data_IF_541013892645
#
_entry.id   IF_541013892645
#
_cell.length_a   1.000
_cell.length_b   1.000
_cell.length_c   1.000
_cell.angle_alpha   90.00
_cell.angle_beta   90.00
_cell.angle_gamma   90.00
#
_symmetry.space_group_name_H-M   'P 1'
#
loop_
_entity.id
_entity.type
_entity.pdbx_description
1 polymer ?
#
# COMPACT_ATOMS: atom_id res chain seq x y z
N UNK A 1 51.39 43.87 -33.57
CA UNK A 1 50.53 42.58 -34.27
C UNK A 1 50.29 41.99 -33.70
N UNK A 2 48.89 41.36 -32.75
CA UNK A 2 48.97 40.60 -31.79
C UNK A 2 47.61 39.83 -32.41
N UNK A 3 47.83 38.40 -32.53
CA UNK A 3 47.23 37.36 -33.21
C UNK A 3 46.00 36.94 -32.17
N UNK A 4 44.99 37.07 -32.48
CA UNK A 4 43.76 36.25 -31.66
C UNK A 4 43.65 34.80 -32.34
N UNK A 5 43.80 34.13 -31.87
CA UNK A 5 43.39 32.30 -31.92
C UNK A 5 41.85 32.04 -31.20
N UNK A 6 41.24 32.10 -31.73
CA UNK A 6 39.54 31.61 -31.47
C UNK A 6 39.64 30.35 -31.27
N UNK A 7 39.20 30.00 -30.27
CA UNK A 7 39.00 28.57 -29.78
C UNK A 7 37.59 28.45 -30.32
N UNK A 8 37.48 27.62 -31.22
CA UNK A 8 35.98 27.03 -31.50
C UNK A 8 35.87 25.94 -30.16
N UNK A 9 34.55 25.98 -29.66
CA UNK A 9 33.88 24.86 -28.66
C UNK A 9 33.36 24.03 -29.40
N UNK A 10 33.39 22.88 -29.33
CA UNK A 10 32.15 22.66 -29.95
C UNK A 10 31.33 21.83 -28.73
N UNK A 11 30.34 22.02 -28.45
CA UNK A 11 29.44 21.64 -27.60
C UNK A 11 28.40 20.45 -28.48
N UNK A 12 28.86 19.22 -28.07
CA UNK A 12 28.22 17.91 -28.22
C UNK A 12 27.43 17.68 -27.55
N UNK A 13 26.01 18.18 -28.64
CA UNK A 13 24.84 18.14 -27.52
C UNK A 13 24.68 16.19 -27.38
N UNK A 14 24.73 15.69 -26.81
CA UNK A 14 24.53 14.29 -26.13
C UNK A 14 22.45 14.52 -26.62
N UNK A 15 22.13 13.89 -27.44
CA UNK A 15 20.62 13.31 -27.14
C UNK A 15 20.84 12.20 -26.56
N UNK A 16 20.11 12.46 -25.38
CA UNK A 16 19.73 11.43 -24.36
C UNK A 16 18.51 10.68 -24.74
N UNK A 17 18.69 9.71 -24.97
CA UNK A 17 17.50 8.56 -25.91
C UNK A 17 16.68 8.35 -24.68
N UNK A 18 15.37 8.87 -24.57
CA UNK A 18 14.66 8.27 -23.32
C UNK A 18 14.41 7.05 -23.38
N UNK A 19 15.37 6.64 -22.30
CA UNK A 19 15.33 5.08 -21.82
C UNK A 19 13.70 4.52 -21.56
N UNK A 20 13.27 3.64 -22.83
CA UNK A 20 12.52 2.96 -22.54
C UNK A 20 12.07 2.16 -21.34
N UNK A 21 11.57 3.10 -20.57
CA UNK A 21 10.68 1.91 -19.60
C UNK A 21 10.28 1.04 -19.65
N UNK A 22 11.20 -0.20 -19.18
CA UNK A 22 11.45 -1.42 -19.37
C UNK A 22 9.83 -1.61 -18.70
N UNK A 23 9.07 -2.20 -19.46
CA UNK A 23 7.56 -2.63 -18.81
C UNK A 23 8.00 -4.08 -17.82
N UNK A 24 7.55 -3.30 -16.94
CA UNK A 24 7.66 -4.19 -15.67
C UNK A 24 7.28 -5.69 -16.25
N UNK A 25 8.15 -6.53 -15.63
CA UNK A 25 7.96 -8.24 -15.48
C UNK A 25 6.73 -8.52 -14.72
N UNK A 26 6.19 -9.10 -14.65
CA UNK A 26 5.05 -9.91 -14.02
C UNK A 26 5.94 -10.21 -12.46
N UNK A 27 6.77 -11.09 -12.57
CA UNK A 27 8.07 -11.78 -11.70
C UNK A 27 8.38 -9.88 -10.75
N UNK A 28 8.97 -9.60 -11.58
CA UNK A 28 9.46 -8.05 -11.06
C UNK A 28 8.37 -7.11 -10.27
N UNK A 29 7.29 -7.21 -10.72
CA UNK A 29 5.68 -6.31 -10.29
C UNK A 29 5.13 -7.13 -8.48
N UNK A 30 5.39 -8.84 -8.71
CA UNK A 30 5.80 -9.45 -7.64
C UNK A 30 6.75 -9.23 -6.75
N UNK A 31 8.13 -9.23 -7.17
CA UNK A 31 9.04 -9.27 -6.05
C UNK A 31 8.79 -7.54 -5.22
N UNK A 32 8.40 -6.56 -5.90
CA UNK A 32 8.21 -5.62 -5.66
C UNK A 32 7.14 -5.13 -4.49
N UNK A 33 5.89 -5.81 -5.12
CA UNK A 33 4.62 -5.43 -4.11
C UNK A 33 4.86 -6.40 -2.74
N UNK A 34 5.81 -7.38 -2.57
CA UNK A 34 5.47 -8.63 -1.46
C UNK A 34 6.83 -7.68 -1.10
N UNK A 35 8.15 -6.87 -1.42
CA UNK A 35 8.61 -6.41 -0.70
C UNK A 35 8.07 -5.36 0.22
N UNK A 36 7.64 -4.37 -0.54
CA UNK A 36 6.67 -3.49 0.30
C UNK A 36 5.51 -3.89 1.21
N UNK A 37 4.91 -4.87 0.72
CA UNK A 37 4.28 -5.48 2.28
C UNK A 37 4.95 -6.06 3.31
N UNK A 38 6.27 -6.55 2.83
CA UNK A 38 6.87 -7.05 4.38
C UNK A 38 7.58 -5.78 4.98
N UNK A 39 7.47 -4.93 4.49
CA UNK A 39 7.96 -3.12 4.84
C UNK A 39 6.92 -2.78 5.80
N UNK A 40 5.78 -2.99 5.77
CA UNK A 40 5.02 -2.71 6.25
C UNK A 40 4.03 -3.83 7.34
N UNK A 41 4.61 -5.22 7.31
CA UNK A 41 3.67 -6.17 8.16
C UNK A 41 4.52 -6.02 9.90
N UNK A 42 5.95 -5.54 9.99
CA UNK A 42 6.27 -5.75 11.03
C UNK A 42 5.61 -4.11 12.05
N UNK A 43 5.10 -3.21 11.44
CA UNK A 43 4.30 -1.90 12.07
C UNK A 43 3.09 -2.25 12.10
N UNK A 44 2.14 -2.97 11.41
CA UNK A 44 0.57 -3.60 11.70
C UNK A 44 0.75 -4.37 12.54
N UNK A 45 1.57 -5.83 12.42
CA UNK A 45 1.67 -6.41 13.76
C UNK A 45 1.77 -5.59 15.21
N UNK A 46 2.91 -4.70 15.42
CA UNK A 46 3.11 -3.71 16.82
C UNK A 46 1.54 -3.41 16.72
N UNK A 47 0.96 -2.68 16.20
CA UNK A 47 -0.69 -2.29 16.44
C UNK A 47 -1.26 -3.25 16.59
N UNK A 48 -1.69 -4.38 16.22
CA UNK A 48 -2.41 -5.07 16.92
C UNK A 48 -1.98 -5.91 17.81
N UNK A 49 -0.40 -6.14 18.05
CA UNK A 49 0.30 -6.19 19.25
C UNK A 49 -0.44 -5.26 20.56
N UNK A 50 -0.58 -4.08 20.22
CA UNK A 50 -1.18 -2.71 21.18
C UNK A 50 -2.52 -2.83 21.62
N UNK A 51 -2.93 -3.10 20.21
CA UNK A 51 -4.72 -3.16 20.09
C UNK A 51 -5.14 -4.16 21.52
N UNK A 52 -4.29 -5.78 21.26
CA UNK A 52 -4.60 -6.63 21.94
C UNK A 52 -4.41 -7.00 23.75
N UNK A 53 -3.46 -5.74 24.06
CA UNK A 53 -3.08 -5.52 25.11
C UNK A 53 -3.60 -4.42 25.69
N UNK A 54 -3.96 -3.31 25.23
CA UNK A 54 -5.30 -2.15 25.56
C UNK A 54 -6.65 -3.54 25.74
N UNK A 55 -7.48 -3.94 24.54
CA UNK A 55 -8.67 -5.28 25.19
C UNK A 55 -8.28 -5.34 26.29
N UNK A 56 -7.38 -6.17 27.15
CA UNK A 56 -7.09 -7.05 27.70
C UNK A 56 -6.81 -5.97 28.74
N UNK A 57 -6.35 -4.72 29.07
CA UNK A 57 -6.24 -3.54 30.06
C UNK A 57 -7.79 -2.70 30.16
N UNK A 58 -8.60 -3.15 29.02
CA UNK A 58 -10.05 -2.24 29.35
C UNK A 58 -9.76 -0.81 29.04
N UNK A 59 -8.17 -0.43 28.47
CA UNK A 59 -8.16 0.44 28.54
C UNK A 59 -8.25 1.11 26.48
N UNK A 60 -9.51 1.54 26.33
CA UNK A 60 -10.14 1.82 25.49
C UNK A 60 -9.42 3.13 24.30
N UNK A 61 -8.70 4.06 25.11
CA UNK A 61 -8.33 5.15 24.60
C UNK A 61 -6.83 5.02 24.05
N UNK A 62 -5.86 3.42 24.31
CA UNK A 62 -5.22 3.14 23.74
C UNK A 62 -5.47 2.45 22.97
N UNK A 63 -6.52 1.92 22.86
CA UNK A 63 -6.83 1.00 21.81
C UNK A 63 -7.35 1.69 20.68
N UNK A 64 -8.29 3.00 21.21
CA UNK A 64 -8.73 3.23 19.85
C UNK A 64 -7.23 4.48 18.91
N UNK A 65 -5.94 4.80 19.97
CA UNK A 65 -5.00 5.14 19.02
C UNK A 65 -4.40 4.38 18.58
N UNK A 66 -4.02 2.84 18.99
CA UNK A 66 -3.17 2.29 17.78
C UNK A 66 -4.47 1.42 16.90
N UNK A 67 -5.59 1.82 17.01
CA UNK A 67 -6.50 1.28 15.50
C UNK A 67 -6.37 2.45 14.41
N UNK A 68 -6.25 3.47 14.90
CA UNK A 68 -6.17 5.26 14.34
C UNK A 68 -4.81 4.83 13.83
N UNK A 69 -3.82 4.07 14.48
CA UNK A 69 -2.35 4.32 13.70
C UNK A 69 -2.25 3.10 12.54
N UNK A 70 -2.95 1.89 12.78
CA UNK A 70 -2.95 0.68 11.82
C UNK A 70 -3.89 0.72 10.86
N UNK A 71 -4.67 1.43 10.86
CA UNK A 71 -5.50 2.22 10.01
C UNK A 71 -5.07 3.18 8.84
N UNK A 72 -4.34 3.78 9.53
CA UNK A 72 -2.97 4.95 8.50
C UNK A 72 -2.56 3.98 7.86
N UNK A 73 -1.26 3.59 8.72
CA UNK A 73 -0.55 2.45 7.88
C UNK A 73 -0.87 1.52 6.49
N UNK A 74 -2.48 0.95 6.84
CA UNK A 74 -3.17 -0.24 5.82
C UNK A 74 -2.98 0.85 4.76
N UNK A 75 -4.11 2.30 5.19
CA UNK A 75 -4.05 3.16 4.07
C UNK A 75 -2.78 3.26 3.25
N UNK A 76 -2.10 3.89 3.73
CA UNK A 76 -0.14 3.85 3.08
C UNK A 76 -0.28 3.28 2.15
N UNK A 77 0.14 1.74 2.85
CA UNK A 77 0.52 0.33 2.04
C UNK A 77 -0.31 0.24 0.85
N UNK A 78 -1.94 0.32 1.19
CA UNK A 78 -2.80 0.20 0.19
C UNK A 78 -2.55 1.11 -1.49
N UNK A 79 -2.50 2.65 -0.64
CA UNK A 79 -1.94 3.36 -1.68
C UNK A 79 -0.86 3.32 -2.75
N UNK A 80 0.09 2.61 -1.98
CA UNK A 80 1.53 1.87 -2.82
C UNK A 80 1.29 0.56 -3.81
N UNK A 81 0.38 -0.11 -3.65
CA UNK A 81 0.29 -0.80 -3.68
C UNK A 81 -0.46 -0.33 -5.64
N UNK A 82 -1.63 0.31 -4.87
CA UNK A 82 -2.43 1.25 -6.13
C UNK A 82 -1.31 2.23 -7.14
N UNK A 83 -0.69 2.52 -6.68
CA UNK A 83 0.34 3.91 -7.07
C UNK A 83 1.17 2.83 -8.00
N UNK A 84 1.53 1.72 -8.31
CA UNK A 84 2.69 0.45 -8.43
C UNK A 84 1.63 0.18 -10.12
N UNK A 85 2.20 0.49 -11.30
CA UNK A 85 2.21 0.17 -12.05
C UNK A 85 1.81 -0.98 -12.37
N UNK A 86 0.70 -1.51 -13.55
CA UNK A 86 0.13 -3.37 -13.26
C UNK A 86 0.69 -3.65 -14.67
N UNK A 87 1.21 -4.71 -14.82
CA UNK A 87 1.74 -4.89 -15.91
C UNK A 87 0.61 -5.70 -16.90
N UNK A 88 0.33 -5.68 -18.37
CA UNK A 88 -0.48 -6.00 -18.84
C UNK A 88 -1.25 -7.87 -18.49
N UNK A 89 0.22 -8.52 -18.70
CA UNK A 89 -0.16 -9.64 -18.10
C UNK A 89 -1.02 -10.19 -16.92
N UNK A 90 -0.66 -8.99 -15.63
CA UNK A 90 -1.39 -9.31 -14.78
C UNK A 90 -2.66 -8.39 -14.44
N UNK A 91 -2.87 -7.68 -15.61
CA UNK A 91 -4.25 -6.56 -15.30
C UNK A 91 -5.71 -7.55 -15.29
N UNK A 92 -5.79 -8.87 -15.83
CA UNK A 92 -6.95 -9.59 -14.99
C UNK A 92 -7.03 -9.99 -13.86
N UNK A 93 -5.88 -10.36 -13.04
CA UNK A 93 -5.78 -10.80 -12.05
C UNK A 93 -5.97 -9.23 -10.96
N UNK A 94 -5.07 -8.55 -11.02
CA UNK A 94 -5.10 -7.23 -10.16
C UNK A 94 -6.35 -6.52 -10.18
N UNK A 95 -7.04 -6.32 -11.35
CA UNK A 95 -8.34 -5.50 -11.42
C UNK A 95 -9.02 -5.63 -10.36
N UNK A 96 -9.37 -7.22 -10.10
CA UNK A 96 -10.16 -7.34 -8.95
C UNK A 96 -9.70 -7.46 -7.27
N UNK A 97 -8.53 -7.38 -7.14
CA UNK A 97 -7.83 -6.84 -5.99
C UNK A 97 -7.62 -5.56 -5.34
N UNK A 98 -7.45 -4.88 -6.61
CA UNK A 98 -7.19 -3.35 -6.75
C UNK A 98 -8.78 -2.90 -6.04
N UNK A 99 -10.07 -3.50 -6.86
CA UNK A 99 -11.13 -3.27 -6.42
C UNK A 99 -11.48 -3.52 -5.10
N UNK A 100 -11.49 -4.42 -4.49
CA UNK A 100 -11.27 -4.77 -3.07
C UNK A 100 -11.02 -3.80 -2.20
N UNK A 101 -9.62 -3.26 -2.28
CA UNK A 101 -8.42 -3.02 -1.78
C UNK A 101 -9.17 -1.20 -1.85
N UNK A 102 -9.53 -1.02 -2.65
CA UNK A 102 -10.62 0.66 -2.43
C UNK A 102 -11.47 0.37 -1.78
N UNK A 103 -12.69 -0.85 -1.98
CA UNK A 103 -14.04 -0.99 -1.19
C UNK A 103 -13.41 -0.77 0.38
N UNK A 104 -12.28 -1.40 0.84
CA UNK A 104 -11.81 -1.78 1.67
C UNK A 104 -11.21 -0.90 2.66
N UNK A 105 -10.37 0.45 1.82
CA UNK A 105 -10.11 1.68 1.98
C UNK A 105 -11.04 2.39 2.18
N UNK A 106 -12.35 2.44 1.62
CA UNK A 106 -13.32 3.16 1.31
C UNK A 106 -14.37 2.90 3.38
N UNK A 107 -13.92 1.71 3.52
CA UNK A 107 -14.67 1.75 5.09
C UNK A 107 -13.47 2.26 5.90
N UNK A 108 -12.14 1.68 5.58
CA UNK A 108 -11.13 1.96 7.06
C UNK A 108 -11.55 4.17 7.04
N UNK A 109 -11.86 4.89 6.12
CA UNK A 109 -12.09 6.43 5.96
C UNK A 109 -13.49 6.03 7.14
N UNK A 110 -14.14 5.87 6.62
CA UNK A 110 -15.58 5.48 6.90
C UNK A 110 -15.17 5.32 8.70
N UNK A 111 -14.32 4.25 8.73
CA UNK A 111 -14.52 3.86 10.10
C UNK A 111 -13.50 5.02 11.14
N UNK A 112 -12.46 5.51 10.58
CA UNK A 112 -11.77 6.66 11.38
C UNK A 112 -12.78 8.11 11.40
N UNK A 113 -14.02 8.16 10.92
CA UNK A 113 -14.37 9.56 10.78
C UNK A 113 -15.65 9.18 11.82
N UNK A 114 -16.15 8.20 11.66
CA UNK A 114 -17.07 7.63 13.04
C UNK A 114 -16.19 7.40 14.06
N UNK A 115 -14.74 7.33 14.63
CA UNK A 115 -14.42 7.76 15.27
C UNK A 115 -14.32 8.62 15.91
N UNK A 116 -13.72 9.26 14.67
CA UNK A 116 -13.33 11.13 15.10
C UNK A 116 -14.92 11.77 15.75
N UNK A 117 -15.83 11.23 15.52
CA UNK A 117 -17.45 12.11 15.62
C UNK A 117 -17.78 10.69 17.15
N UNK A 118 -16.80 10.02 17.42
CA UNK A 118 -17.28 9.53 18.79
C UNK A 118 -18.55 8.64 18.16
N UNK A 119 -18.91 7.92 17.32
CA UNK A 119 -20.13 6.90 17.05
C UNK A 119 -19.11 5.55 16.95
N UNK A 120 -18.89 4.87 17.96
CA UNK A 120 -18.15 3.94 18.35
C UNK A 120 -19.64 2.60 17.71
N UNK A 121 -20.79 2.71 17.70
CA UNK A 121 -21.26 1.76 17.05
C UNK A 121 -21.02 1.95 15.06
N UNK A 122 -21.14 3.13 14.44
CA UNK A 122 -20.43 2.90 13.20
C UNK A 122 -19.26 2.93 12.96
N UNK A 123 -18.37 2.95 13.69
CA UNK A 123 -16.94 2.76 13.73
C UNK A 123 -16.84 0.98 13.58
N UNK A 124 -17.56 0.41 14.69
CA UNK A 124 -17.18 -1.01 14.52
C UNK A 124 -17.96 -1.69 13.44
N UNK A 125 -18.93 -1.04 12.99
CA UNK A 125 -19.82 -1.47 11.67
C UNK A 125 -19.00 -1.54 10.38
N UNK A 126 -18.29 -0.63 10.17
CA UNK A 126 -17.59 -0.35 9.23
C UNK A 126 -16.29 -1.28 8.97
N UNK A 127 -15.77 -1.85 10.10
CA UNK A 127 -14.32 -2.46 10.80
C UNK A 127 -14.79 -3.82 10.42
N UNK A 128 -16.59 -4.15 10.85
CA UNK A 128 -16.89 -5.26 10.34
C UNK A 128 -16.86 -5.90 8.77
N UNK A 129 -17.22 -5.04 8.18
CA UNK A 129 -16.68 -5.14 6.82
C UNK A 129 -15.89 -5.11 5.95
N UNK A 130 -14.82 -4.44 6.76
CA UNK A 130 -13.09 -4.73 6.45
C UNK A 130 -13.15 -6.25 6.26
N UNK A 131 -13.07 -6.74 7.79
CA UNK A 131 -13.41 -7.99 8.33
C UNK A 131 -13.81 -9.19 7.08
N UNK A 132 -15.13 -8.67 6.21
CA UNK A 132 -15.64 -9.65 5.68
C UNK A 132 -15.00 -9.63 4.15
N UNK A 133 -13.96 -8.43 3.99
CA UNK A 133 -13.44 -8.18 2.65
C UNK A 133 -12.11 -8.94 2.97
N UNK A 134 -11.74 -9.45 3.85
CA UNK A 134 -9.94 -9.97 4.47
C UNK A 134 -9.85 -10.94 3.87
N UNK A 135 -10.51 -11.73 3.81
CA UNK A 135 -10.51 -13.85 3.19
C UNK A 135 -10.80 -13.54 1.97
N UNK A 136 -11.45 -12.88 1.31
CA UNK A 136 -11.65 -12.99 -0.24
C UNK A 136 -10.60 -12.27 -0.90
N UNK A 137 -9.76 -10.87 -0.10
CA UNK A 137 -9.04 -9.98 -0.76
C UNK A 137 -7.17 -10.98 -0.22
N UNK A 138 -7.04 -11.77 0.78
CA UNK A 138 -5.78 -12.55 0.66
C UNK A 138 -5.86 -13.65 -0.07
N UNK A 139 -7.02 -14.15 0.03
CA UNK A 139 -7.10 -15.43 -0.94
C UNK A 139 -6.71 -15.42 -2.69
N UNK A 140 -7.52 -13.58 -3.25
CA UNK A 140 -6.79 -13.40 -4.41
C UNK A 140 -5.27 -12.84 -4.63
N UNK A 141 -4.49 -12.10 -3.37
CA UNK A 141 -3.51 -12.01 -3.61
C UNK A 141 -2.64 -13.55 -3.69
N UNK A 142 -2.98 -14.13 -2.75
CA UNK A 142 -2.18 -15.26 -2.94
C UNK A 142 -2.21 -16.11 -4.58
N UNK A 143 -3.18 -16.04 -4.86
CA UNK A 143 -3.40 -16.38 -6.29
C UNK A 143 -2.55 -15.46 -7.14
N UNK A 144 -2.49 -14.52 -6.73
CA UNK A 144 -1.73 -13.33 -8.32
C UNK A 144 -0.16 -13.64 -7.32
N UNK A 145 0.56 -14.34 -6.33
CA UNK A 145 1.72 -14.31 -6.40
C UNK A 145 1.57 -13.41 -5.06
N UNK A 146 1.27 -12.67 -4.29
CA UNK A 146 1.55 -11.50 -3.83
C UNK A 146 1.26 -12.27 -2.18
N UNK A 147 1.74 -13.19 -1.73
CA UNK A 147 1.69 -14.00 -0.28
C UNK A 147 1.95 -13.18 1.24
N UNK A 148 2.97 -12.45 0.71
CA UNK A 148 3.14 -11.12 1.72
C UNK A 148 2.59 -10.19 1.85
N UNK A 149 1.55 -9.73 0.94
CA UNK A 149 0.02 -8.65 1.42
C UNK A 149 -0.98 -9.51 1.14
N UNK A 150 -0.77 -10.79 1.15
CA UNK A 150 -1.89 -11.69 1.58
C UNK A 150 -1.85 -12.28 2.94
N UNK A 151 -2.18 -14.14 3.03
CA UNK A 151 -2.05 -14.78 3.99
C UNK A 151 -0.97 -14.49 4.73
N UNK A 152 0.72 -14.38 4.58
CA UNK A 152 1.82 -13.81 5.11
C UNK A 152 1.72 -12.50 6.40
N UNK A 153 0.81 -11.38 5.86
CA UNK A 153 0.66 -10.35 6.97
C UNK A 153 -0.34 -10.48 7.73
N UNK A 154 -1.48 -11.82 7.67
CA UNK A 154 -2.13 -11.71 8.99
C UNK A 154 -1.55 -12.18 10.22
#
# INVERSE_FOLDING_TARGET
MKIYVAAILTVALGVVAPSAASAQTPAGYRAQLNGLCRGYTPKLRADQKTMQKATKAKDWKGFGYALGHYLALALAQDRQIESTPVPSAMRTQMTPILRLLRTADGHARLALRKAAMGDSRGMVAELDKISKLAQPLNGRLDRAGLRDCGSNQS
#
